data_IF_374954422139
#
_entry.id   IF_374954422139
#
_cell.length_a   1.000
_cell.length_b   1.000
_cell.length_c   1.000
_cell.angle_alpha   90.00
_cell.angle_beta   90.00
_cell.angle_gamma   90.00
#
_symmetry.space_group_name_H-M   'P 1'
#
loop_
_entity.id
_entity.type
_entity.pdbx_description
1 polymer ?
#
# COMPACT_ATOMS: atom_id res chain seq x y z
N UNK A 1 -11.11 4.66 17.49
CA UNK A 1 -11.19 3.99 16.78
C UNK A 1 -12.11 2.94 16.58
N UNK A 2 -11.87 3.49 14.66
CA UNK A 2 -12.50 2.12 14.08
C UNK A 2 -12.12 0.84 13.84
N UNK A 3 -13.27 -0.48 13.64
CA UNK A 3 -12.38 -1.42 13.21
C UNK A 3 -13.72 -1.72 12.25
N UNK A 4 -12.21 -1.95 11.23
CA UNK A 4 -12.64 -2.05 9.25
C UNK A 4 -11.94 -3.45 8.80
N UNK A 5 -12.54 -3.99 7.72
CA UNK A 5 -11.90 -4.57 6.87
C UNK A 5 -10.98 -3.93 5.99
N UNK A 6 -9.94 -3.70 6.09
CA UNK A 6 -8.76 -2.94 5.02
C UNK A 6 -9.35 -1.55 4.57
N UNK A 7 -10.31 -0.66 5.23
CA UNK A 7 -10.74 -0.01 5.09
C UNK A 7 -11.97 0.27 4.10
N UNK A 8 -12.91 -1.29 4.54
CA UNK A 8 -14.23 -1.17 3.26
C UNK A 8 -15.26 0.32 3.39
N UNK A 9 -15.38 0.84 4.54
CA UNK A 9 -15.98 2.08 5.07
C UNK A 9 -15.74 3.09 4.44
N UNK A 10 -14.49 3.58 4.27
CA UNK A 10 -13.86 4.66 3.43
C UNK A 10 -14.48 4.74 2.06
N UNK A 11 -14.74 5.81 1.59
CA UNK A 11 -15.32 5.81 0.34
C UNK A 11 -13.94 5.55 -0.49
N UNK A 12 -14.25 5.26 -1.74
CA UNK A 12 -13.03 5.46 -3.00
C UNK A 12 -13.05 7.03 -3.66
N UNK A 13 -11.82 7.28 -3.95
CA UNK A 13 -11.08 8.49 -3.98
C UNK A 13 -11.67 9.51 -3.28
N UNK A 14 -11.56 8.95 -1.61
CA UNK A 14 -11.60 9.95 -0.86
C UNK A 14 -10.53 10.77 0.19
N UNK A 15 -9.74 10.00 -0.55
CA UNK A 15 -8.25 10.12 0.63
C UNK A 15 -7.00 11.08 -0.29
N UNK A 16 -6.26 11.54 -0.34
CA UNK A 16 -5.10 12.31 -0.90
C UNK A 16 -3.60 11.40 -0.74
N UNK A 17 -3.83 10.72 0.58
CA UNK A 17 -2.69 10.68 1.73
C UNK A 17 -3.50 9.08 2.50
N UNK A 18 -2.32 7.60 1.76
CA UNK A 18 -2.74 6.64 2.88
C UNK A 18 -1.47 6.49 3.20
N UNK A 19 -0.96 5.87 4.78
CA UNK A 19 -0.13 5.49 5.31
C UNK A 19 -0.31 3.80 5.67
N UNK A 20 0.42 3.01 5.54
CA UNK A 20 0.67 1.37 5.83
C UNK A 20 1.60 0.91 5.97
N UNK A 21 1.27 -0.11 6.96
CA UNK A 21 2.25 -0.82 7.63
C UNK A 21 1.63 -1.97 7.38
N UNK A 22 2.20 -2.86 6.52
CA UNK A 22 1.05 -3.87 6.37
C UNK A 22 1.55 -5.38 7.50
N UNK A 23 1.01 -6.07 8.32
CA UNK A 23 1.64 -6.71 9.08
C UNK A 23 2.44 -7.78 8.51
N UNK A 24 3.62 -8.06 9.04
CA UNK A 24 4.77 -8.57 8.62
C UNK A 24 4.81 -9.97 9.73
N UNK A 25 4.75 -10.38 10.17
CA UNK A 25 4.88 -11.50 11.00
C UNK A 25 3.69 -11.83 12.13
N UNK A 26 3.25 -13.45 11.65
CA UNK A 26 2.64 -14.10 12.66
C UNK A 26 2.79 -15.58 12.12
N UNK A 27 3.05 -16.46 13.33
CA UNK A 27 3.97 -17.96 13.22
C UNK A 27 3.14 -18.62 11.58
N UNK A 28 4.22 -19.47 11.09
CA UNK A 28 4.11 -20.65 10.50
C UNK A 28 3.62 -20.25 8.91
N UNK A 29 2.56 -19.07 9.05
CA UNK A 29 2.27 -18.82 7.28
C UNK A 29 2.28 -17.25 7.21
N UNK A 30 3.08 -16.91 6.40
CA UNK A 30 3.33 -15.49 5.48
C UNK A 30 1.72 -15.29 4.66
N UNK A 31 1.32 -14.52 5.33
CA UNK A 31 -0.22 -13.93 4.74
C UNK A 31 0.67 -12.76 3.65
N UNK A 32 1.20 -13.92 2.43
CA UNK A 32 1.29 -12.66 1.33
C UNK A 32 0.58 -12.41 0.34
N UNK A 33 -0.68 -13.33 0.62
CA UNK A 33 -2.05 -12.96 0.03
C UNK A 33 -2.69 -11.63 0.88
N UNK A 34 -2.07 -11.21 1.79
CA UNK A 34 -2.49 -9.63 2.40
C UNK A 34 -2.27 -8.45 2.43
N UNK A 35 -0.90 -8.89 2.54
CA UNK A 35 -0.78 -7.40 1.74
C UNK A 35 -1.17 -6.74 0.91
N UNK A 36 -1.35 -7.98 -0.78
CA UNK A 36 -1.82 -7.23 -1.68
C UNK A 36 -3.45 -6.30 -1.79
N UNK A 37 -4.42 -7.59 -1.23
CA UNK A 37 -5.33 -6.55 -0.77
C UNK A 37 -5.93 -5.48 0.08
N UNK A 38 -4.30 -5.41 0.98
CA UNK A 38 -4.74 -3.59 1.49
C UNK A 38 -3.64 -2.73 0.72
N UNK A 39 -2.86 -3.52 -0.36
CA UNK A 39 -2.47 -2.26 -1.29
C UNK A 39 -3.81 -1.82 -2.52
N UNK A 40 -4.46 -3.05 -2.70
CA UNK A 40 -5.59 -2.87 -3.58
C UNK A 40 -6.60 -1.79 -2.77
N UNK A 41 -6.79 -1.82 -1.71
CA UNK A 41 -8.24 -1.15 -0.52
C UNK A 41 -7.37 0.41 -0.43
N UNK A 42 -6.11 0.46 -0.59
CA UNK A 42 -5.26 1.79 -0.25
C UNK A 42 -5.63 2.69 -1.89
N UNK A 43 -5.51 1.85 -3.03
CA UNK A 43 -5.73 1.96 -4.52
C UNK A 43 -6.94 2.76 -4.63
N UNK A 44 -8.19 1.74 -4.12
CA UNK A 44 -9.59 2.19 -4.13
C UNK A 44 -9.66 3.59 -3.61
N UNK A 45 -9.19 3.80 -2.19
CA UNK A 45 -9.69 5.20 -1.40
C UNK A 45 -8.65 6.14 -1.53
N UNK A 46 -8.05 6.27 -2.40
CA UNK A 46 -7.01 7.40 -3.06
C UNK A 46 -7.50 7.94 -4.30
N UNK A 47 -7.43 9.41 -4.69
CA UNK A 47 -7.91 10.11 -5.40
C UNK A 47 -6.85 9.97 -6.50
N UNK A 48 -7.24 10.16 -7.74
CA UNK A 48 -6.47 10.58 -8.53
C UNK A 48 -5.22 11.21 -8.92
N UNK A 49 -3.93 11.08 -9.01
CA UNK A 49 -2.64 11.72 -7.87
C UNK A 49 -2.44 11.38 -6.59
N UNK A 50 -3.50 10.99 -5.57
CA UNK A 50 -3.34 11.11 -4.09
C UNK A 50 -1.70 9.63 -3.88
N UNK A 51 -1.30 9.54 -2.93
CA UNK A 51 -0.50 8.78 -2.74
C UNK A 51 -0.32 7.69 -1.36
N UNK A 52 -0.08 6.31 -1.81
CA UNK A 52 0.37 5.23 -0.80
C UNK A 52 1.56 5.48 -0.64
N UNK A 53 1.91 5.62 0.69
CA UNK A 53 3.12 5.43 1.63
C UNK A 53 3.04 3.96 2.34
N UNK A 54 4.03 3.74 2.09
CA UNK A 54 4.25 2.04 2.78
C UNK A 54 5.52 1.73 3.22
N UNK A 55 5.20 0.88 4.69
CA UNK A 55 6.57 0.39 4.77
C UNK A 55 6.72 -0.85 5.09
N UNK A 56 7.83 -1.65 4.39
CA UNK A 56 7.62 -3.22 4.44
C UNK A 56 9.29 -3.52 4.50
N UNK A 57 9.27 -5.26 5.32
CA UNK A 57 10.56 -5.60 5.26
C UNK A 57 11.11 -6.08 4.28
N UNK A 58 12.39 -5.67 4.22
CA UNK A 58 13.04 -4.91 2.36
C UNK A 58 13.55 -6.42 1.82
N UNK A 59 13.48 -7.35 2.47
CA UNK A 59 13.13 -8.91 1.62
C UNK A 59 12.31 -9.35 0.92
N UNK A 60 11.04 -8.93 1.48
CA UNK A 60 9.47 -9.65 0.80
C UNK A 60 9.42 -8.22 -0.54
N UNK A 61 10.24 -7.79 -1.05
CA UNK A 61 10.13 -6.95 -2.26
C UNK A 61 8.93 -6.34 -3.19
N UNK A 62 8.20 -6.01 -2.12
CA UNK A 62 7.15 -5.74 -2.73
C UNK A 62 6.74 -4.56 -3.35
N UNK A 63 7.89 -3.69 -4.06
CA UNK A 63 7.72 -2.51 -4.72
C UNK A 63 7.42 -3.11 -6.48
N UNK A 64 7.08 -4.04 -7.45
CA UNK A 64 6.87 -5.15 -8.30
C UNK A 64 5.31 -4.98 -8.10
N UNK A 65 4.60 -4.87 -6.69
CA UNK A 65 3.05 -5.49 -6.73
C UNK A 65 2.59 -3.66 -6.50
N UNK A 66 3.42 -3.17 -5.69
CA UNK A 66 2.70 -1.64 -5.90
C UNK A 66 3.11 -0.95 -7.12
N UNK A 67 3.93 -0.88 -8.06
CA UNK A 67 3.75 -0.54 -9.23
C UNK A 67 2.71 -1.08 -9.84
N UNK A 68 2.24 -2.23 -9.63
CA UNK A 68 1.53 -2.65 -10.67
C UNK A 68 -0.19 -2.50 -9.72
N UNK A 69 -0.55 -2.73 -8.56
CA UNK A 69 -1.28 -2.47 -8.04
C UNK A 69 -1.70 -0.74 -7.74
N UNK A 70 -0.98 0.18 -7.54
CA UNK A 70 -1.34 1.22 -7.51
C UNK A 70 -0.63 2.17 -8.12
N UNK A 71 0.40 2.17 -8.44
CA UNK A 71 0.80 2.82 -9.64
C UNK A 71 2.25 2.98 -9.47
N UNK A 72 2.72 4.04 -10.22
CA UNK A 72 4.78 4.21 -10.59
C UNK A 72 4.95 4.56 -8.95
N UNK A 73 5.88 3.64 -8.75
CA UNK A 73 6.26 3.03 -7.42
C UNK A 73 7.93 3.71 -7.30
N UNK A 74 8.45 4.82 -6.03
CA UNK A 74 9.71 5.01 -5.94
C UNK A 74 10.07 4.62 -4.48
N UNK A 75 11.04 4.44 -4.16
CA UNK A 75 11.67 4.21 -2.74
C UNK A 75 11.55 5.53 -1.95
N UNK A 76 11.82 5.68 -1.11
CA UNK A 76 11.56 6.93 -0.15
C UNK A 76 12.66 6.91 0.25
N UNK A 77 13.02 5.45 1.24
CA UNK A 77 14.23 5.24 2.20
C UNK A 77 14.17 3.92 2.96
N UNK A 78 15.28 3.77 2.60
CA UNK A 78 15.99 2.03 3.03
C UNK A 78 16.79 2.34 4.61
N UNK A 79 16.79 1.18 5.27
CA UNK A 79 17.59 0.46 5.56
C UNK A 79 18.04 -0.85 5.71
N UNK A 80 18.62 -1.27 6.26
CA UNK A 80 19.02 -2.65 6.78
C UNK A 80 17.69 -3.78 6.29
N UNK A 81 17.09 -3.34 6.99
CA UNK A 81 15.63 -4.33 7.59
C UNK A 81 14.55 -3.98 6.66
N UNK A 82 14.03 -2.48 6.38
CA UNK A 82 12.90 -1.80 6.29
C UNK A 82 12.94 -1.35 4.93
N UNK A 83 12.58 -1.19 4.03
CA UNK A 83 12.03 0.18 2.81
C UNK A 83 10.92 0.76 2.97
N UNK A 84 11.25 2.07 2.99
CA UNK A 84 9.83 2.75 2.57
C UNK A 84 9.86 3.37 1.32
N UNK A 85 8.44 2.66 0.72
CA UNK A 85 7.78 2.98 -0.75
C UNK A 85 7.08 4.32 -0.89
N UNK A 86 6.65 4.58 -1.66
CA UNK A 86 6.05 5.51 -2.18
C UNK A 86 5.27 5.16 -3.67
N UNK A 87 3.65 5.00 -3.74
CA UNK A 87 3.12 4.71 -5.22
C UNK A 87 2.01 6.00 -5.88
N UNK A 88 2.00 6.61 -6.46
CA UNK A 88 1.59 7.53 -6.63
C UNK A 88 -0.27 6.83 -7.87
N UNK A 89 -0.88 7.29 -7.52
CA UNK A 89 -2.45 6.39 -8.64
C UNK A 89 -2.35 7.64 -9.53
N UNK A 90 -2.29 7.29 -10.44
CA UNK A 90 -2.41 8.08 -11.55
C UNK A 90 -3.57 8.48 -11.97
N UNK A 91 -3.57 9.74 -12.61
CA UNK A 91 -4.56 10.31 -13.73
C UNK A 91 -5.85 9.33 -13.41
N UNK A 92 -6.79 9.57 -14.07
CA UNK A 92 -7.81 8.70 -14.47
C UNK A 92 -7.41 9.29 -15.93
N UNK A 93 -7.56 8.81 -17.03
CA UNK A 93 -7.64 9.20 -18.48
C UNK A 93 -8.98 9.81 -18.50
N UNK A 94 -9.26 11.02 -18.87
CA UNK A 94 -10.40 11.24 -19.71
C UNK A 94 -10.52 10.42 -21.17
#
# INVERSE_FOLDING_TARGET
MVRDDAGSTVPDGSADLVLLNPPFHTGATVHAGLAPRLFAAAARMLRPGGQLWTVYNSPLGYRPQLTRIVGPTREAGRNAKFTVAVSTKPESRA
#
